data_IF_459565753059
#
_entry.id   IF_459565753059
#
_cell.length_a   1.000
_cell.length_b   1.000
_cell.length_c   1.000
_cell.angle_alpha   90.00
_cell.angle_beta   90.00
_cell.angle_gamma   90.00
#
_symmetry.space_group_name_H-M   'P 1'
#
loop_
_entity.id
_entity.type
_entity.pdbx_description
1 polymer ?
#
# COMPACT_ATOMS: atom_id res chain seq x y z
N UNK A 1 -1.01 -7.90 -11.21
CA UNK A 1 -2.08 -7.94 -10.38
C UNK A 1 -3.17 -9.52 -9.88
N UNK A 2 -2.74 -10.17 -10.63
CA UNK A 2 -3.72 -11.25 -10.27
C UNK A 2 -2.82 -12.39 -8.63
N UNK A 3 -1.38 -12.32 -8.75
CA UNK A 3 -0.90 -12.65 -7.73
C UNK A 3 -0.48 -11.83 -6.20
N UNK A 4 -0.89 -10.32 -6.23
CA UNK A 4 -1.12 -9.40 -5.50
C UNK A 4 -2.43 -9.66 -4.59
N UNK A 5 -3.53 -9.91 -5.52
CA UNK A 5 -5.14 -10.47 -5.18
C UNK A 5 -5.20 -11.81 -4.51
N UNK A 6 -4.60 -12.48 -4.78
CA UNK A 6 -4.20 -14.27 -4.75
C UNK A 6 -3.81 -13.89 -2.98
N UNK A 7 -2.64 -13.19 -3.13
CA UNK A 7 -2.10 -13.02 -1.55
C UNK A 7 -2.85 -12.40 -1.11
N UNK A 8 -3.93 -11.19 -0.71
CA UNK A 8 -4.74 -10.60 -0.32
C UNK A 8 -5.48 -11.58 0.14
N UNK A 9 -6.44 -12.51 -0.12
CA UNK A 9 -7.20 -13.37 -0.13
C UNK A 9 -6.41 -14.39 1.24
N UNK A 10 -5.91 -15.15 0.90
CA UNK A 10 -4.74 -15.87 1.70
C UNK A 10 -3.84 -15.12 2.93
N UNK A 11 -3.63 -13.73 2.74
CA UNK A 11 -3.08 -13.39 3.88
C UNK A 11 -4.27 -11.64 4.78
N UNK A 12 -5.45 -12.19 4.70
CA UNK A 12 -6.33 -11.15 5.11
C UNK A 12 -6.58 -10.05 6.10
N UNK A 13 -5.93 -11.24 7.73
CA UNK A 13 -5.35 -10.26 8.38
C UNK A 13 -4.03 -9.22 8.33
N UNK A 14 -2.84 -9.61 7.68
CA UNK A 14 -2.05 -9.22 7.63
C UNK A 14 -2.47 -7.91 6.75
N UNK A 15 -2.84 -8.11 5.56
CA UNK A 15 -3.45 -7.08 5.25
C UNK A 15 -4.39 -6.03 5.69
N UNK A 16 -5.50 -6.25 6.36
CA UNK A 16 -6.50 -5.90 7.26
C UNK A 16 -5.14 -4.92 8.34
N UNK A 17 -4.07 -5.01 8.77
CA UNK A 17 -2.87 -4.63 9.83
C UNK A 17 -2.49 -3.65 8.80
N UNK A 18 -2.18 -3.87 7.85
CA UNK A 18 -1.25 -2.79 6.78
C UNK A 18 -2.52 -1.61 6.22
N UNK A 19 -3.72 -2.01 6.19
CA UNK A 19 -4.73 -0.93 5.71
C UNK A 19 -4.72 0.20 7.33
N UNK A 20 -4.50 -0.41 8.43
CA UNK A 20 -4.94 0.37 9.68
C UNK A 20 -3.29 0.40 10.13
N UNK A 21 -2.03 0.51 9.55
CA UNK A 21 -0.60 0.77 9.48
C UNK A 21 -0.32 2.29 9.78
N UNK A 22 -0.80 2.58 11.45
CA UNK A 22 -0.17 4.05 11.90
C UNK A 22 0.49 5.36 11.04
N UNK A 23 1.64 4.62 10.89
CA UNK A 23 2.53 5.30 10.57
C UNK A 23 2.77 5.65 8.38
N UNK A 24 2.17 4.78 8.40
CA UNK A 24 1.85 4.41 6.57
C UNK A 24 0.87 5.82 6.78
N UNK A 25 -0.41 5.59 6.87
CA UNK A 25 -1.71 6.28 7.33
C UNK A 25 -1.19 8.10 7.49
N UNK A 26 -0.23 8.04 8.73
CA UNK A 26 -0.37 9.76 8.79
C UNK A 26 0.79 10.04 7.65
N UNK A 27 1.65 9.80 6.85
CA UNK A 27 2.56 9.92 6.03
C UNK A 27 2.67 9.64 4.38
N UNK A 28 1.49 8.93 4.10
CA UNK A 28 1.18 8.80 2.44
C UNK A 28 -0.14 8.75 2.91
N UNK A 29 -0.97 9.03 1.48
CA UNK A 29 -2.07 8.89 0.82
C UNK A 29 -2.24 7.68 -0.33
N UNK A 30 -3.29 6.76 -0.08
CA UNK A 30 -3.35 5.79 -1.35
C UNK A 30 -3.69 6.76 -2.41
N UNK A 31 -3.14 6.87 -3.36
CA UNK A 31 -3.78 6.76 -5.01
C UNK A 31 -3.73 5.87 -6.03
N UNK A 32 -5.11 5.24 -5.91
CA UNK A 32 -5.19 4.42 -6.63
C UNK A 32 -6.79 4.42 -7.15
N UNK A 33 -6.67 4.04 -8.83
CA UNK A 33 -7.96 3.71 -9.12
C UNK A 33 -8.41 1.79 -8.97
N UNK A 34 -9.95 1.89 -8.63
CA UNK A 34 -10.79 0.58 -8.23
C UNK A 34 -11.67 0.58 -9.90
N UNK A 35 -11.33 -1.22 -9.84
CA UNK A 35 -12.07 -1.37 -10.79
C UNK A 35 -13.45 -1.07 -10.75
N UNK A 36 -14.53 -1.43 -12.27
CA UNK A 36 -15.69 -0.93 -11.37
C UNK A 36 -16.75 -2.28 -11.44
N UNK A 37 -16.08 -3.56 -11.65
CA UNK A 37 -16.77 -4.28 -11.25
C UNK A 37 -15.53 -5.19 -10.56
N UNK A 38 -16.29 -6.45 -9.44
CA UNK A 38 -15.47 -7.26 -8.88
C UNK A 38 -14.57 -7.85 -9.77
N UNK A 39 -13.17 -8.26 -9.33
CA UNK A 39 -12.21 -8.80 -10.42
C UNK A 39 -12.71 -10.59 -10.75
N UNK A 40 -11.94 -10.88 -12.08
CA UNK A 40 -12.90 -12.20 -12.53
C UNK A 40 -12.10 -13.52 -11.63
N UNK A 41 -13.12 -14.47 -10.74
CA UNK A 41 -12.47 -15.39 -10.15
C UNK A 41 -12.03 -15.20 -8.46
N UNK A 42 -12.78 -14.03 -7.98
CA UNK A 42 -12.95 -13.79 -6.60
C UNK A 42 -14.35 -13.53 -5.93
N UNK A 43 -14.89 -13.77 -5.05
CA UNK A 43 -16.12 -13.34 -4.47
C UNK A 43 -16.35 -12.28 -4.26
N UNK A 44 -17.50 -11.74 -4.69
CA UNK A 44 -18.24 -10.67 -4.51
C UNK A 44 -18.49 -10.14 -3.18
N UNK A 45 -18.33 -11.12 -2.48
CA UNK A 45 -19.13 -10.57 -1.10
C UNK A 45 -17.56 -10.97 -0.24
N UNK A 46 -16.36 -10.78 -0.47
CA UNK A 46 -15.40 -10.80 0.00
C UNK A 46 -15.38 -9.35 1.02
N UNK A 47 -14.09 -9.61 2.41
CA UNK A 47 -14.17 -9.02 3.13
C UNK A 47 -13.56 -7.64 2.79
N UNK A 48 -12.33 -8.20 1.94
CA UNK A 48 -11.57 -7.18 1.42
C UNK A 48 -11.66 -6.90 -0.32
N UNK A 49 -13.19 -6.73 -0.76
CA UNK A 49 -13.61 -6.99 -1.99
C UNK A 49 -12.79 -5.44 -2.64
N UNK A 50 -12.88 -4.31 -2.09
CA UNK A 50 -12.26 -3.05 -2.07
C UNK A 50 -11.11 -2.86 -2.65
N UNK A 51 -10.40 -4.16 -1.75
CA UNK A 51 -8.87 -3.58 -1.97
C UNK A 51 -8.26 -4.96 -3.12
N UNK A 52 -9.19 -6.18 -3.48
CA UNK A 52 -9.35 -6.68 -4.70
C UNK A 52 -9.48 -5.71 -5.86
N UNK A 53 -10.50 -5.06 -5.90
CA UNK A 53 -11.18 -3.99 -6.98
C UNK A 53 -9.63 -3.26 -7.71
N UNK A 54 -8.84 -3.27 -6.40
CA UNK A 54 -7.26 -1.56 -6.63
C UNK A 54 -7.16 -2.32 -8.12
N UNK A 55 -6.58 -1.27 -8.65
CA UNK A 55 -5.68 -1.60 -10.21
C UNK A 55 -4.38 -1.35 -9.89
N UNK A 56 -3.43 -0.67 -8.94
CA UNK A 56 -2.33 -0.59 -8.82
C UNK A 56 -2.23 -0.35 -6.91
N UNK A 57 -1.06 -0.27 -6.29
CA UNK A 57 -0.72 0.24 -4.80
C UNK A 57 0.42 1.66 -5.03
N UNK A 58 -0.17 2.92 -5.03
CA UNK A 58 0.80 4.07 -5.39
C UNK A 58 0.31 4.47 -3.52
N UNK A 59 1.41 4.96 -2.94
CA UNK A 59 1.29 5.64 -1.62
C UNK A 59 1.94 6.98 -2.08
N UNK A 60 1.34 8.33 -2.01
CA UNK A 60 2.03 9.62 -1.80
C UNK A 60 2.31 10.77 -0.96
N UNK A 61 3.55 10.42 -0.21
CA UNK A 61 3.56 11.72 0.71
C UNK A 61 4.02 13.41 0.52
N UNK A 62 3.02 14.06 0.48
CA UNK A 62 3.50 15.30 -0.20
C UNK A 62 4.44 16.17 0.83
N UNK A 63 5.16 16.75 0.50
CA UNK A 63 6.28 17.52 0.67
C UNK A 63 6.13 18.82 0.05
N UNK A 64 5.93 19.77 1.84
CA UNK A 64 6.48 21.14 1.20
C UNK A 64 7.44 21.98 0.59
N UNK A 65 7.58 22.89 -0.21
CA UNK A 65 9.10 23.42 -0.89
C UNK A 65 10.02 23.92 0.69
N UNK A 66 9.32 24.17 2.07
CA UNK A 66 10.14 24.31 2.81
C UNK A 66 11.17 23.26 3.49
N UNK A 67 10.45 21.89 3.17
CA UNK A 67 11.20 20.77 3.92
C UNK A 67 11.93 20.20 2.72
N UNK A 68 11.53 20.32 1.60
CA UNK A 68 12.85 19.75 0.53
C UNK A 68 14.07 21.22 0.46
N UNK A 69 13.50 22.20 0.94
CA UNK A 69 14.76 23.24 1.27
C UNK A 69 15.20 23.10 2.37
N UNK A 70 14.80 22.32 3.32
CA UNK A 70 15.88 22.37 5.03
C UNK A 70 16.83 21.51 5.10
N UNK A 71 17.96 21.29 5.60
CA UNK A 71 18.57 20.27 6.21
C UNK A 71 17.79 19.05 6.87
N UNK A 72 16.88 19.32 7.38
CA UNK A 72 15.73 18.28 8.37
C UNK A 72 15.27 17.18 6.51
N UNK A 73 15.53 17.21 5.37
CA UNK A 73 15.48 16.76 4.88
C UNK A 73 15.92 14.90 4.71
N UNK A 74 17.27 15.36 5.02
CA UNK A 74 18.15 13.82 4.96
C UNK A 74 17.16 13.03 6.28
N UNK A 75 16.23 13.72 7.18
CA UNK A 75 16.02 12.44 8.34
C UNK A 75 14.53 12.63 7.90
N UNK A 76 14.22 13.27 7.14
CA UNK A 76 12.93 13.27 6.72
C UNK A 76 12.87 12.02 5.59
N UNK A 77 13.75 11.86 4.78
CA UNK A 77 13.49 10.76 3.89
C UNK A 77 13.18 8.96 4.09
N UNK A 78 14.40 9.14 4.73
CA UNK A 78 14.75 7.99 5.67
C UNK A 78 13.25 7.56 6.57
N UNK A 79 12.94 8.49 7.24
CA UNK A 79 11.44 8.49 8.20
C UNK A 79 10.35 7.79 7.29
N UNK A 80 9.72 8.47 5.86
CA UNK A 80 9.32 8.23 4.81
C UNK A 80 9.09 7.02 4.06
N UNK A 81 10.39 6.29 3.89
CA UNK A 81 11.07 5.64 3.14
C UNK A 81 10.47 4.15 4.66
N UNK A 82 11.17 4.50 5.77
CA UNK A 82 10.29 3.07 6.86
C UNK A 82 8.48 3.16 7.26
N UNK A 83 7.88 4.53 6.98
CA UNK A 83 6.53 4.47 6.84
C UNK A 83 6.14 3.54 5.72
N UNK A 84 6.85 3.87 4.83
CA UNK A 84 6.29 3.23 3.54
C UNK A 84 6.45 1.46 3.58
N UNK A 85 7.43 1.02 4.34
CA UNK A 85 8.37 -0.43 4.66
C UNK A 85 7.44 -1.97 4.28
N UNK A 86 6.15 -1.59 5.08
CA UNK A 86 5.38 -2.62 5.43
C UNK A 86 4.77 -2.96 4.18
N UNK A 87 3.80 -1.89 3.34
CA UNK A 87 3.35 -2.18 2.35
C UNK A 87 4.45 -2.39 0.93
N UNK A 88 5.48 -2.41 0.85
CA UNK A 88 6.42 -2.68 0.35
C UNK A 88 7.07 -4.35 0.61
N UNK A 89 7.32 -4.22 1.92
CA UNK A 89 7.14 -5.60 2.16
C UNK A 89 6.44 -6.45 1.56
N UNK A 90 5.16 -6.33 1.63
CA UNK A 90 3.84 -7.16 1.78
C UNK A 90 3.75 -7.35 -0.03
N UNK A 91 4.11 -6.62 -0.90
CA UNK A 91 3.63 -6.21 -2.46
C UNK A 91 4.86 -7.11 -3.32
N UNK A 92 6.20 -7.16 -2.56
CA UNK A 92 7.16 -8.02 -3.05
C UNK A 92 6.84 -9.47 -2.72
N UNK A 93 6.90 -9.83 -1.42
CA UNK A 93 6.52 -10.85 -1.02
C UNK A 93 5.65 -11.58 -2.15
N UNK A 94 3.87 -10.86 -1.99
CA UNK A 94 3.18 -11.47 -3.02
C UNK A 94 3.43 -11.40 -4.63
N UNK A 95 4.76 -11.40 -4.92
CA UNK A 95 5.26 -10.85 -6.06
C UNK A 95 6.39 -12.05 -6.17
N UNK A 96 7.02 -12.56 -4.88
CA UNK A 96 7.80 -13.30 -4.74
C UNK A 96 9.03 -12.84 -5.23
N UNK A 97 9.19 -11.44 -4.57
CA UNK A 97 10.59 -10.65 -5.23
C UNK A 97 11.30 -10.16 -3.57
N UNK A 98 12.45 -10.12 -3.99
CA UNK A 98 13.05 -9.35 -2.96
C UNK A 98 13.00 -8.08 -2.66
N UNK A 99 12.96 -7.48 -0.96
CA UNK A 99 12.50 -6.08 -0.66
C UNK A 99 13.90 -5.65 0.47
#
# INVERSE_FOLDING_TARGET
MRRIRDYIVSHETIWNQLLKHKKFNAAFTMHNDRLKSTPRGYDKQHPLIDELRQQSFIGMAPLTRKQVQSQELVELIPRLVTAGNPLMVALCEALEQPW
#
